data_IF_210017736975
#
_entry.id   IF_210017736975
#
_cell.length_a   1.000
_cell.length_b   1.000
_cell.length_c   1.000
_cell.angle_alpha   90.00
_cell.angle_beta   90.00
_cell.angle_gamma   90.00
#
_symmetry.space_group_name_H-M   'P 1'
#
loop_
_entity.id
_entity.type
_entity.pdbx_description
1 polymer ?
#
# COMPACT_ATOMS: atom_id res chain seq x y z
N UNK A 1 9.82 -36.01 6.04
CA UNK A 1 10.12 -34.84 5.76
C UNK A 1 9.65 -34.18 7.53
N UNK A 2 10.70 -33.66 7.80
CA UNK A 2 10.30 -32.75 9.05
C UNK A 2 9.15 -31.17 8.40
N UNK A 3 8.50 -30.83 9.56
CA UNK A 3 7.68 -30.00 9.57
C UNK A 3 7.52 -28.63 10.49
N UNK A 4 7.43 -27.46 10.46
CA UNK A 4 6.78 -26.65 11.40
C UNK A 4 6.22 -25.42 10.55
N UNK A 5 5.54 -25.18 12.14
CA UNK A 5 4.42 -23.87 11.83
C UNK A 5 4.95 -22.46 12.06
N UNK A 6 4.99 -21.89 11.39
CA UNK A 6 5.36 -20.44 11.77
C UNK A 6 4.51 -19.53 11.63
N UNK A 7 4.65 -18.56 12.84
CA UNK A 7 4.24 -17.24 13.06
C UNK A 7 4.78 -16.40 12.95
N UNK A 8 3.89 -14.97 11.92
CA UNK A 8 4.88 -14.04 12.05
C UNK A 8 4.01 -12.95 11.85
N UNK A 9 4.56 -12.09 13.20
CA UNK A 9 3.66 -10.41 13.63
C UNK A 9 4.64 -9.08 13.11
N UNK A 10 4.34 -8.25 12.52
CA UNK A 10 4.90 -7.22 11.54
C UNK A 10 3.72 -6.56 12.26
N UNK A 11 4.78 -5.27 12.41
CA UNK A 11 3.52 -3.98 12.22
C UNK A 11 4.70 -2.59 11.17
N UNK A 12 3.67 -2.25 10.05
CA UNK A 12 3.91 -1.33 9.16
C UNK A 12 3.99 0.24 8.99
N UNK A 13 4.65 0.83 9.56
CA UNK A 13 4.03 2.47 9.54
C UNK A 13 4.32 3.05 8.32
N UNK A 14 3.07 3.82 8.03
CA UNK A 14 3.57 4.63 6.37
C UNK A 14 2.57 6.24 6.52
N UNK A 15 2.94 7.14 6.29
CA UNK A 15 2.33 8.37 5.96
C UNK A 15 2.26 8.66 4.22
N UNK A 16 1.15 8.50 4.17
CA UNK A 16 0.63 8.78 2.48
C UNK A 16 0.07 10.09 2.19
N UNK A 17 0.53 10.91 1.32
CA UNK A 17 0.13 11.83 0.68
C UNK A 17 -0.23 11.93 -0.22
N UNK A 18 -1.13 12.59 -0.17
CA UNK A 18 -2.17 13.23 -1.75
C UNK A 18 -2.11 14.64 -1.91
N UNK A 19 -1.78 14.11 -3.74
CA UNK A 19 -2.15 15.76 -3.94
C UNK A 19 -4.00 16.17 -4.50
N UNK A 20 -4.20 16.59 -3.31
CA UNK A 20 -5.76 17.15 -3.09
C UNK A 20 -6.33 17.72 -4.55
N UNK A 21 -5.80 18.21 -5.54
CA UNK A 21 -6.16 19.08 -6.76
C UNK A 21 -5.99 17.76 -7.89
N UNK A 22 -5.80 16.68 -7.36
CA UNK A 22 -6.11 15.49 -8.67
C UNK A 22 -6.85 14.46 -7.36
N UNK A 23 -6.22 14.38 -6.48
CA UNK A 23 -7.11 13.28 -5.44
C UNK A 23 -8.25 13.64 -4.76
N UNK A 24 -9.44 13.98 -5.56
CA UNK A 24 -10.38 15.23 -4.96
C UNK A 24 -11.37 14.59 -5.34
N UNK A 25 -12.59 14.84 -4.45
CA UNK A 25 -13.99 14.21 -4.31
C UNK A 25 -14.59 13.71 -5.75
N UNK A 26 -13.86 13.92 -6.97
CA UNK A 26 -14.41 14.15 -8.05
C UNK A 26 -13.68 12.55 -8.65
N UNK A 27 -12.57 12.68 -8.08
CA UNK A 27 -11.38 11.08 -8.13
C UNK A 27 -12.58 9.98 -7.64
N UNK A 28 -12.60 10.36 -6.25
CA UNK A 28 -13.05 9.17 -5.35
C UNK A 28 -14.85 8.96 -6.24
N UNK A 29 -15.69 9.47 -6.48
CA UNK A 29 -16.63 9.64 -6.84
C UNK A 29 -16.32 8.64 -8.29
N UNK A 30 -15.38 8.75 -9.25
CA UNK A 30 -15.26 7.99 -10.27
C UNK A 30 -14.48 6.51 -9.62
N UNK A 31 -13.57 6.45 -8.35
CA UNK A 31 -12.63 5.37 -8.35
C UNK A 31 -14.17 4.54 -7.22
N UNK A 32 -14.76 4.92 -6.64
CA UNK A 32 -15.96 4.05 -6.08
C UNK A 32 -17.10 3.09 -7.07
N UNK A 33 -17.30 4.04 -8.15
CA UNK A 33 -18.29 3.88 -8.71
C UNK A 33 -17.81 2.33 -9.75
N UNK A 34 -16.63 2.21 -9.85
CA UNK A 34 -15.54 1.34 -10.43
C UNK A 34 -15.05 0.33 -9.66
N UNK A 35 -14.45 0.58 -8.76
CA UNK A 35 -13.39 0.02 -7.90
C UNK A 35 -13.92 -0.40 -6.32
N UNK A 36 -13.49 0.15 -6.04
CA UNK A 36 -13.89 0.04 -3.86
C UNK A 36 -14.98 0.99 -3.38
N UNK A 37 -15.50 0.39 -2.20
CA UNK A 37 -16.18 1.85 -1.76
C UNK A 37 -15.71 2.54 -0.82
N UNK A 38 -14.99 3.85 -1.00
CA UNK A 38 -13.97 4.21 -0.79
C UNK A 38 -15.27 5.83 -0.40
N UNK A 39 -15.04 6.54 0.22
CA UNK A 39 -15.93 7.63 0.41
C UNK A 39 -14.93 9.08 0.75
N UNK A 40 -13.87 8.75 1.55
CA UNK A 40 -12.13 9.84 1.60
C UNK A 40 -11.20 9.46 1.51
N UNK A 41 -9.86 10.57 1.76
CA UNK A 41 -9.05 10.45 1.81
C UNK A 41 -8.24 9.41 2.69
N UNK A 42 -8.82 9.18 3.94
CA UNK A 42 -8.20 8.23 5.09
C UNK A 42 -8.94 6.76 4.70
N UNK A 43 -9.93 6.46 4.28
CA UNK A 43 -10.55 5.17 4.06
C UNK A 43 -9.90 5.09 2.67
N UNK A 44 -9.32 5.74 1.75
CA UNK A 44 -8.16 5.27 0.69
C UNK A 44 -6.71 5.02 1.46
N UNK A 45 -6.58 5.98 2.18
CA UNK A 45 -5.22 5.68 2.79
C UNK A 45 -4.98 4.85 3.53
N UNK A 46 -6.56 3.79 4.33
CA UNK A 46 -6.38 2.54 4.74
C UNK A 46 -6.03 1.46 3.61
N UNK A 47 -6.99 1.48 2.40
CA UNK A 47 -6.91 1.12 1.67
C UNK A 47 -5.36 0.76 0.66
N UNK A 48 -4.45 1.50 0.43
CA UNK A 48 -3.19 1.73 -0.12
C UNK A 48 -2.64 1.01 0.85
N UNK A 49 -2.28 1.32 2.12
CA UNK A 49 -1.18 0.67 3.16
C UNK A 49 -1.75 -0.52 3.69
N UNK A 50 -2.91 -0.99 3.28
CA UNK A 50 -3.03 -2.85 3.16
C UNK A 50 -2.65 -3.19 2.05
N UNK A 51 -2.59 -2.87 0.91
CA UNK A 51 -2.28 -3.29 -0.20
C UNK A 51 -0.83 -3.46 -0.07
N UNK A 52 0.15 -2.01 0.35
CA UNK A 52 1.50 -2.37 0.08
C UNK A 52 2.15 -3.00 0.86
N UNK A 53 1.18 -3.45 2.99
CA UNK A 53 1.75 -4.40 3.35
C UNK A 53 1.32 -5.67 2.85
N UNK A 54 0.66 -6.18 1.78
CA UNK A 54 0.16 -7.62 1.58
C UNK A 54 1.36 -7.61 0.33
N UNK A 55 1.47 -6.38 -0.52
CA UNK A 55 1.70 -6.69 -1.90
C UNK A 55 3.28 -6.79 -2.08
N UNK A 56 3.61 -5.55 -1.43
CA UNK A 56 4.79 -4.65 -1.52
C UNK A 56 3.84 -3.34 -2.35
N UNK A 57 5.47 -2.78 -2.53
CA UNK A 57 4.94 -1.34 -3.70
C UNK A 57 4.88 -2.30 -4.84
N UNK A 58 3.36 -2.17 -5.54
CA UNK A 58 3.11 -2.70 -6.78
C UNK A 58 1.67 -1.83 -7.32
N UNK A 59 1.18 -2.06 -8.79
CA UNK A 59 0.29 -1.78 -9.28
C UNK A 59 -0.71 -2.01 -8.52
N UNK A 60 -1.55 -0.30 -8.03
CA UNK A 60 -2.98 -0.81 -7.45
C UNK A 60 -3.68 -0.41 -8.38
N UNK A 61 -4.93 -1.47 -8.30
CA UNK A 61 -6.03 -1.17 -9.70
C UNK A 61 -6.50 -0.14 -9.55
N UNK A 62 -7.07 0.44 -10.33
CA UNK A 62 -7.74 2.37 -10.11
C UNK A 62 -6.70 3.53 -9.76
N UNK A 63 -6.10 2.68 -8.92
CA UNK A 63 -4.86 4.04 -8.37
C UNK A 63 -3.69 4.25 -9.16
N UNK A 64 -3.05 3.02 -9.72
CA UNK A 64 -1.26 3.01 -10.39
C UNK A 64 -0.37 2.87 -9.50
N UNK A 65 1.03 2.81 -9.71
CA UNK A 65 1.86 2.67 -8.63
C UNK A 65 2.27 4.33 -8.28
N UNK A 66 2.05 4.27 -6.40
CA UNK A 66 2.53 5.42 -5.75
C UNK A 66 3.75 5.96 -6.01
N UNK A 67 4.22 7.32 -5.70
CA UNK A 67 5.48 7.03 -5.22
C UNK A 67 6.19 6.56 -3.99
N UNK A 68 7.37 6.58 -3.92
CA UNK A 68 7.76 6.49 -2.50
C UNK A 68 9.15 7.41 -2.33
N UNK A 69 8.73 7.49 -1.38
CA UNK A 69 9.40 8.96 -0.72
C UNK A 69 9.99 10.17 -1.81
N UNK A 70 8.85 10.22 -2.54
CA UNK A 70 8.82 11.32 -3.55
C UNK A 70 9.36 10.65 -4.66
N UNK A 71 9.70 9.59 -4.94
CA UNK A 71 10.53 8.49 -6.26
C UNK A 71 9.66 7.93 -6.97
N UNK A 72 9.95 7.42 -8.18
CA UNK A 72 9.80 6.37 -8.80
C UNK A 72 10.07 5.65 -8.20
N UNK A 73 9.20 3.99 -8.30
CA UNK A 73 10.34 2.74 -7.88
C UNK A 73 10.63 2.15 -9.26
N UNK A 74 11.90 1.46 -9.00
CA UNK A 74 12.80 1.27 -10.22
C UNK A 74 12.28 0.51 -10.89
N UNK A 75 11.42 -0.50 -10.69
CA UNK A 75 10.86 -1.72 -11.48
C UNK A 75 9.54 -1.23 -12.48
N UNK A 76 8.98 0.11 -12.30
CA UNK A 76 7.92 0.62 -12.84
C UNK A 76 7.99 1.34 -13.89
N UNK A 77 7.39 0.86 -15.17
CA UNK A 77 7.57 1.95 -15.94
C UNK A 77 6.46 3.45 -15.91
N UNK A 78 7.02 4.34 -16.32
CA UNK A 78 6.44 5.77 -16.36
C UNK A 78 5.10 5.80 -16.56
N UNK A 79 4.27 4.98 -17.24
CA UNK A 79 2.86 5.12 -17.77
C UNK A 79 1.68 4.88 -16.27
N UNK A 80 2.82 4.06 -15.59
CA UNK A 80 1.81 3.09 -14.44
C UNK A 80 1.92 3.97 -13.28
N UNK A 81 3.08 5.30 -13.20
CA UNK A 81 2.79 6.30 -12.15
C UNK A 81 2.17 6.96 -12.07
N UNK A 82 1.38 6.94 -10.91
CA UNK A 82 0.28 8.03 -10.00
C UNK A 82 1.31 8.87 -9.09
N UNK A 83 1.76 10.23 -9.60
CA UNK A 83 2.51 11.32 -9.08
C UNK A 83 1.95 11.67 -8.43
N UNK A 84 0.11 11.76 -8.43
CA UNK A 84 -0.41 12.44 -6.96
C UNK A 84 -0.71 11.56 -5.56
N UNK A 85 0.22 10.72 -5.44
CA UNK A 85 0.11 9.30 -4.05
C UNK A 85 1.35 9.15 -4.30
N UNK A 86 2.14 9.92 -2.74
CA UNK A 86 3.45 9.55 -2.33
C UNK A 86 3.33 8.89 -0.82
N UNK A 87 4.09 7.39 -0.83
CA UNK A 87 4.16 6.74 0.13
C UNK A 87 5.46 7.03 0.97
N UNK A 88 5.70 7.58 2.15
CA UNK A 88 6.77 7.10 2.91
C UNK A 88 6.43 6.22 4.10
N UNK A 89 7.56 5.29 4.20
CA UNK A 89 7.36 4.76 5.08
C UNK A 89 8.42 4.97 6.19
N UNK A 90 7.38 4.63 7.33
CA UNK A 90 8.20 5.01 8.92
C UNK A 90 8.88 4.22 9.07
N UNK A 91 10.01 3.72 9.16
CA UNK A 91 10.60 2.77 9.62
C UNK A 91 10.45 2.62 10.81
N UNK A 92 9.61 1.48 11.34
CA UNK A 92 9.99 1.25 13.01
C UNK A 92 10.09 -0.30 12.56
N UNK A 93 11.26 -0.62 12.74
CA UNK A 93 11.45 -2.29 12.25
C UNK A 93 11.52 -3.51 13.27
N UNK A 94 10.17 -3.56 13.96
CA UNK A 94 9.89 -4.96 14.79
C UNK A 94 9.01 -5.61 13.75
N UNK A 95 10.12 -7.25 13.85
CA UNK A 95 9.77 -8.34 13.60
C UNK A 95 10.01 -9.08 14.63
N UNK A 96 9.03 -9.50 14.78
CA UNK A 96 8.81 -10.85 15.83
C UNK A 96 8.47 -12.70 14.89
N UNK A 97 9.18 -13.19 14.77
CA UNK A 97 9.28 -14.45 14.66
C UNK A 97 8.77 -16.04 15.44
N UNK A 98 8.46 -16.88 15.36
CA UNK A 98 8.17 -17.97 16.09
C UNK A 98 7.86 -19.53 15.24
N UNK A 99 8.33 -19.85 15.20
CA UNK A 99 8.86 -21.92 14.40
C UNK A 99 8.30 -22.59 16.11
N UNK A 100 7.35 -23.22 15.68
CA UNK A 100 6.77 -24.80 16.10
C UNK A 100 6.89 -26.09 15.02
N UNK A 101 7.78 -26.95 15.48
CA UNK A 101 7.52 -28.35 15.00
C UNK A 101 5.96 -28.99 14.90
N UNK A 102 6.03 -29.28 13.78
CA UNK A 102 4.72 -30.17 14.10
C UNK A 102 4.70 -31.74 13.51
N UNK A 103 4.44 -32.59 14.01
CA UNK A 103 4.63 -34.09 14.31
C UNK A 103 3.69 -34.68 12.79
#
# INVERSE_FOLDING_TARGET
MEKYKCTVERTDSFIIEFDESVMNEEFLEGFRASFYDVYDLEELSEHISQYIARFGVEYIEGLGCPLIDGKKPYFVEERFINPAINVKRVIEDEIETYANQIR
#
